data_IF_894842743384
#
_entry.id   IF_894842743384
#
_cell.length_a   1.000
_cell.length_b   1.000
_cell.length_c   1.000
_cell.angle_alpha   90.00
_cell.angle_beta   90.00
_cell.angle_gamma   90.00
#
_symmetry.space_group_name_H-M   'P 1'
#
loop_
_entity.id
_entity.type
_entity.pdbx_description
1 polymer ?
#
# COMPACT_ATOMS: atom_id res chain seq x y z
N UNK A 1 -1.61 4.84 119.03
CA UNK A 1 -1.13 6.35 119.56
C UNK A 1 0.11 6.61 119.43
N UNK A 2 1.02 7.37 119.00
CA UNK A 2 2.14 8.13 118.70
C UNK A 2 3.21 7.05 117.96
N UNK A 3 3.49 7.44 116.69
CA UNK A 3 3.64 8.26 115.71
C UNK A 3 5.02 9.04 115.90
N UNK A 4 6.23 9.33 115.01
CA UNK A 4 6.99 10.16 114.78
C UNK A 4 8.64 10.37 115.40
N UNK A 5 9.26 10.15 114.86
CA UNK A 5 10.24 11.39 114.30
C UNK A 5 11.80 10.69 115.29
N UNK A 6 12.01 9.39 115.11
CA UNK A 6 13.40 9.34 115.59
C UNK A 6 14.11 10.09 114.15
N UNK A 7 13.67 10.84 113.14
CA UNK A 7 14.47 11.08 112.09
C UNK A 7 15.03 12.57 112.29
N UNK A 8 15.26 13.02 113.26
CA UNK A 8 16.22 14.05 113.58
C UNK A 8 17.39 13.68 114.64
N UNK A 9 17.96 12.66 115.03
CA UNK A 9 18.86 12.16 114.94
C UNK A 9 20.16 11.16 113.85
N UNK A 10 19.95 11.74 113.02
CA UNK A 10 20.67 10.72 111.46
C UNK A 10 20.95 11.84 110.87
N UNK A 11 20.50 13.19 110.82
CA UNK A 11 20.73 14.16 109.45
C UNK A 11 21.19 14.89 109.78
N UNK A 12 22.32 15.08 110.76
CA UNK A 12 22.97 15.95 111.18
C UNK A 12 24.63 15.82 111.23
N UNK A 13 24.77 14.45 110.99
CA UNK A 13 26.25 13.80 111.22
C UNK A 13 27.38 13.47 109.95
N UNK A 14 26.64 14.63 108.67
CA UNK A 14 27.22 13.25 107.56
C UNK A 14 28.02 14.85 106.64
N UNK A 15 27.94 15.87 106.94
CA UNK A 15 28.70 16.93 106.25
C UNK A 15 30.52 17.44 106.50
N UNK A 16 31.06 16.31 107.22
CA UNK A 16 32.49 16.52 107.30
C UNK A 16 33.56 15.37 106.85
N UNK A 17 32.93 14.57 105.78
CA UNK A 17 33.43 13.55 105.13
C UNK A 17 34.24 14.03 103.98
N UNK A 18 35.45 14.28 103.73
CA UNK A 18 35.81 14.03 101.93
C UNK A 18 34.70 13.39 101.34
N UNK A 19 34.73 13.43 100.07
CA UNK A 19 33.69 12.78 99.25
C UNK A 19 34.48 11.64 99.06
N UNK A 20 33.80 10.38 99.47
CA UNK A 20 34.43 9.04 99.06
C UNK A 20 34.81 8.37 97.53
N UNK A 21 35.60 8.15 96.89
CA UNK A 21 35.39 7.95 95.56
C UNK A 21 34.76 7.16 94.85
N UNK A 22 34.20 7.92 94.02
CA UNK A 22 32.78 6.97 93.60
C UNK A 22 32.99 5.32 93.18
N UNK A 23 32.46 4.47 93.75
CA UNK A 23 32.39 3.02 94.08
C UNK A 23 33.23 2.76 92.25
N UNK A 24 34.44 2.00 92.54
CA UNK A 24 35.20 1.71 91.52
C UNK A 24 34.12 1.00 90.62
N UNK A 25 33.84 1.70 89.04
CA UNK A 25 32.84 1.19 88.51
C UNK A 25 32.99 -0.96 88.12
N UNK A 26 31.90 -1.33 88.77
CA UNK A 26 31.85 -3.12 89.04
C UNK A 26 32.52 -3.54 87.87
N UNK A 27 33.97 -4.40 87.59
CA UNK A 27 34.91 -4.22 86.45
C UNK A 27 33.49 -5.79 85.53
N UNK A 28 32.74 -5.87 85.98
CA UNK A 28 31.93 -6.34 84.72
C UNK A 28 30.99 -5.46 84.10
N UNK A 29 30.70 -3.83 84.34
CA UNK A 29 29.75 -3.18 83.59
C UNK A 29 31.15 -2.46 82.67
N UNK A 30 32.36 -2.17 83.14
CA UNK A 30 33.37 -1.59 82.39
C UNK A 30 33.41 -2.64 81.18
N UNK A 31 33.79 -4.09 81.14
CA UNK A 31 33.90 -5.29 80.60
C UNK A 31 33.05 -4.89 79.38
N UNK A 32 31.39 -5.04 79.70
CA UNK A 32 29.97 -4.92 79.21
C UNK A 32 30.13 -3.89 77.88
N UNK A 33 30.74 -2.42 78.75
CA UNK A 33 30.82 -1.50 77.97
C UNK A 33 31.79 -1.88 76.88
N UNK A 34 33.12 -2.36 76.99
CA UNK A 34 33.89 -2.62 76.01
C UNK A 34 33.48 -3.56 75.10
N UNK A 35 32.82 -4.26 75.53
CA UNK A 35 32.01 -5.47 74.39
C UNK A 35 31.26 -5.05 73.63
N UNK A 36 30.18 -3.77 74.03
CA UNK A 36 29.59 -3.52 72.99
C UNK A 36 29.57 -2.39 72.45
N UNK A 37 31.09 -1.96 72.71
CA UNK A 37 31.57 -0.41 71.31
C UNK A 37 32.57 -1.62 70.47
N UNK A 38 32.97 -2.90 70.79
CA UNK A 38 33.64 -3.82 70.12
C UNK A 38 32.24 -4.24 69.07
N UNK A 39 31.31 -4.71 69.54
CA UNK A 39 30.12 -5.07 68.37
C UNK A 39 29.54 -3.95 67.96
N UNK A 40 29.50 -3.06 67.85
CA UNK A 40 29.40 -2.00 67.55
C UNK A 40 30.05 -1.28 66.38
N UNK A 41 31.72 -1.30 66.13
CA UNK A 41 32.68 -1.35 65.37
C UNK A 41 32.42 -2.03 64.21
N UNK A 42 32.60 -3.95 64.65
CA UNK A 42 32.28 -4.63 64.13
C UNK A 42 30.87 -4.36 63.21
N UNK A 43 30.14 -4.23 63.57
CA UNK A 43 28.64 -4.03 63.23
C UNK A 43 28.76 -2.76 61.93
N UNK A 44 29.80 -2.10 62.16
CA UNK A 44 29.52 -0.68 61.16
C UNK A 44 30.71 -1.55 60.40
N UNK A 45 31.50 -1.79 60.47
CA UNK A 45 32.61 -2.81 59.20
C UNK A 45 31.86 -3.45 58.15
N UNK A 46 30.91 -4.32 58.73
CA UNK A 46 30.04 -5.66 58.16
C UNK A 46 28.70 -4.23 57.24
N UNK A 47 28.92 -3.24 57.61
CA UNK A 47 27.76 -2.68 56.61
C UNK A 47 28.46 -1.98 55.70
N UNK A 48 29.76 -1.47 55.70
CA UNK A 48 30.72 -1.17 54.64
C UNK A 48 31.28 -1.66 53.94
N UNK A 49 31.50 -3.28 54.38
CA UNK A 49 32.01 -4.62 53.43
C UNK A 49 30.50 -4.84 52.73
N UNK A 50 29.29 -5.12 53.22
CA UNK A 50 27.77 -5.14 52.72
C UNK A 50 27.66 -4.06 51.44
N UNK A 51 27.73 -2.66 51.60
CA UNK A 51 27.91 -1.53 50.70
C UNK A 51 28.63 -1.99 49.52
N UNK A 52 30.02 -2.08 49.95
CA UNK A 52 31.04 -2.23 49.19
C UNK A 52 30.98 -3.92 47.64
N UNK A 53 30.38 -4.75 48.74
CA UNK A 53 29.97 -5.76 48.33
C UNK A 53 29.15 -5.83 46.87
N UNK A 54 27.61 -4.60 47.41
CA UNK A 54 26.61 -4.37 46.39
C UNK A 54 26.97 -3.31 44.82
N UNK A 55 28.26 -2.46 46.01
CA UNK A 55 28.91 -1.60 44.57
C UNK A 55 29.23 -2.66 43.50
N UNK A 56 30.20 -3.42 43.77
CA UNK A 56 30.83 -4.80 43.17
C UNK A 56 29.43 -5.24 42.63
N UNK A 57 28.63 -5.77 42.84
CA UNK A 57 27.76 -6.73 41.98
C UNK A 57 26.47 -5.54 41.44
N UNK A 58 26.75 -4.55 41.46
CA UNK A 58 25.41 -3.88 40.49
C UNK A 58 26.99 -3.11 39.49
N UNK A 59 28.21 -3.18 39.26
CA UNK A 59 29.01 -3.22 38.39
C UNK A 59 29.72 -4.20 37.42
N UNK A 60 29.15 -5.13 38.54
CA UNK A 60 28.95 -6.33 37.45
C UNK A 60 27.75 -6.84 37.09
N UNK A 61 26.76 -6.32 37.05
CA UNK A 61 25.74 -6.15 36.46
C UNK A 61 25.50 -5.58 35.45
N UNK A 62 26.07 -4.70 35.26
CA UNK A 62 26.54 -3.28 35.00
C UNK A 62 26.98 -3.74 33.42
N UNK A 63 28.08 -4.62 33.87
CA UNK A 63 28.89 -4.64 33.12
C UNK A 63 29.73 -6.06 32.38
N UNK A 64 28.47 -7.00 32.77
CA UNK A 64 28.38 -8.55 32.74
C UNK A 64 28.20 -8.47 31.21
N UNK A 65 29.08 -9.24 29.84
CA UNK A 65 28.58 -9.69 28.67
C UNK A 65 28.17 -10.61 28.80
N UNK A 66 26.14 -10.53 28.39
CA UNK A 66 25.25 -11.11 28.69
C UNK A 66 24.24 -10.63 29.43
N UNK A 67 23.76 -9.31 30.01
CA UNK A 67 23.11 -8.43 30.74
C UNK A 67 21.93 -8.18 29.56
N UNK A 68 21.61 -8.80 28.23
CA UNK A 68 20.78 -8.47 27.69
C UNK A 68 20.26 -9.70 27.16
N UNK A 69 19.68 -10.32 28.64
CA UNK A 69 18.84 -11.78 28.26
C UNK A 69 17.91 -11.83 27.85
N UNK A 70 17.44 -10.43 27.02
CA UNK A 70 16.32 -10.48 26.27
C UNK A 70 16.53 -9.86 24.52
N UNK A 71 17.61 -10.64 24.53
CA UNK A 71 18.18 -10.43 22.71
C UNK A 71 16.79 -11.22 22.13
N UNK A 72 16.12 -10.06 21.46
CA UNK A 72 15.31 -11.13 20.88
C UNK A 72 15.78 -11.94 19.94
N UNK A 73 14.63 -13.42 20.03
CA UNK A 73 15.12 -14.83 19.20
C UNK A 73 15.03 -14.02 17.96
N UNK A 74 15.40 -14.04 17.04
CA UNK A 74 15.46 -14.05 15.73
C UNK A 74 14.20 -14.51 15.15
N UNK A 75 13.01 -13.90 15.05
CA UNK A 75 11.57 -14.49 14.40
C UNK A 75 12.23 -14.61 12.63
N UNK A 76 12.17 -15.52 12.16
CA UNK A 76 12.17 -15.83 11.08
C UNK A 76 10.84 -15.48 10.03
N UNK A 77 11.05 -14.37 9.10
CA UNK A 77 9.96 -13.24 8.41
C UNK A 77 10.30 -13.51 7.18
N UNK A 78 9.99 -13.80 6.23
CA UNK A 78 10.03 -13.32 5.01
C UNK A 78 10.12 -12.15 4.75
N UNK A 79 9.75 -11.28 5.02
CA UNK A 79 9.29 -9.47 5.60
C UNK A 79 10.40 -9.13 6.74
N UNK A 80 10.62 -8.28 6.91
CA UNK A 80 11.46 -8.01 8.34
C UNK A 80 10.51 -7.27 9.36
N UNK A 81 9.65 -6.46 8.35
CA UNK A 81 8.66 -5.68 9.35
C UNK A 81 7.63 -6.26 9.45
N UNK A 82 7.22 -7.84 9.21
CA UNK A 82 6.55 -8.44 9.92
C UNK A 82 6.88 -9.73 11.27
N UNK A 83 8.36 -9.14 11.59
CA UNK A 83 8.64 -9.84 12.76
C UNK A 83 8.17 -8.99 14.34
N UNK A 84 7.57 -7.56 13.93
CA UNK A 84 6.77 -6.91 14.60
C UNK A 84 5.95 -5.71 14.30
N UNK A 85 5.05 -6.35 13.53
CA UNK A 85 4.00 -5.89 12.72
C UNK A 85 2.81 -4.79 14.04
N UNK A 86 3.27 -5.31 15.56
CA UNK A 86 2.60 -4.91 16.38
C UNK A 86 2.71 -3.60 16.99
N UNK A 87 4.12 -3.38 17.05
CA UNK A 87 4.92 -2.30 17.38
C UNK A 87 4.95 -1.16 16.61
N UNK A 88 4.63 -0.16 17.00
CA UNK A 88 4.72 1.45 17.32
C UNK A 88 6.52 1.56 16.26
N UNK A 89 6.21 2.25 15.15
CA UNK A 89 7.72 2.12 14.38
C UNK A 89 8.60 3.21 15.19
N UNK A 90 9.39 3.27 15.48
CA UNK A 90 10.29 4.33 16.12
C UNK A 90 11.41 4.67 14.78
N UNK A 91 10.74 5.96 14.81
CA UNK A 91 11.26 6.57 13.01
C UNK A 91 12.61 7.16 13.28
N UNK A 92 12.98 7.15 14.77
CA UNK A 92 14.20 7.94 15.32
C UNK A 92 15.71 6.81 14.91
N UNK A 93 15.39 5.66 14.94
CA UNK A 93 16.02 4.45 14.35
C UNK A 93 16.13 4.39 13.35
N UNK A 94 17.44 4.46 12.83
CA UNK A 94 18.03 3.28 11.33
C UNK A 94 16.80 2.80 10.97
N UNK A 95 16.71 1.51 11.04
CA UNK A 95 15.87 0.27 10.87
C UNK A 95 13.83 1.53 10.50
N UNK A 96 13.52 2.50 11.31
CA UNK A 96 12.49 2.62 11.62
C UNK A 96 12.27 3.81 10.34
N UNK A 97 13.11 4.52 10.06
CA UNK A 97 13.45 5.73 9.00
C UNK A 97 13.74 4.46 7.55
N UNK A 98 14.36 3.81 7.77
CA UNK A 98 14.27 2.99 6.61
C UNK A 98 13.05 2.21 6.04
N UNK A 99 12.59 1.91 7.12
CA UNK A 99 10.70 1.34 7.03
C UNK A 99 10.00 2.53 6.35
N UNK A 100 10.03 3.76 6.70
CA UNK A 100 9.10 4.67 6.53
C UNK A 100 9.13 5.24 4.90
N UNK A 101 11.16 5.29 4.74
CA UNK A 101 11.29 5.38 3.26
C UNK A 101 10.56 4.69 2.40
N UNK A 102 10.67 2.86 2.77
CA UNK A 102 10.05 1.70 1.67
C UNK A 102 8.91 2.19 2.10
N UNK A 103 8.15 2.27 3.00
CA UNK A 103 6.58 2.46 2.86
C UNK A 103 5.71 3.36 2.33
N UNK A 104 6.44 4.78 2.13
CA UNK A 104 6.40 5.96 1.60
C UNK A 104 6.92 5.67 -0.12
N UNK A 105 7.49 5.24 -0.44
CA UNK A 105 8.02 5.31 -1.95
C UNK A 105 7.42 4.93 -2.75
N UNK A 106 7.39 5.30 -4.39
CA UNK A 106 6.12 5.17 -5.46
C UNK A 106 6.39 3.00 -5.22
N UNK A 107 5.67 3.15 -5.68
CA UNK A 107 5.44 1.46 -6.27
C UNK A 107 6.42 1.66 -8.07
N UNK A 108 7.18 0.40 -7.99
CA UNK A 108 8.18 0.16 -8.99
C UNK A 108 7.52 0.41 -10.28
N UNK A 109 6.54 0.54 -10.99
CA UNK A 109 5.50 1.35 -12.34
C UNK A 109 4.71 2.47 -11.83
N UNK A 110 4.80 3.29 -12.11
CA UNK A 110 4.17 4.55 -12.06
C UNK A 110 2.25 4.25 -12.72
N UNK A 111 1.52 4.86 -12.07
CA UNK A 111 0.07 3.97 -12.63
C UNK A 111 -0.20 5.67 -13.33
N UNK A 112 -0.87 5.54 -14.49
CA UNK A 112 -1.11 6.48 -15.68
C UNK A 112 -3.28 6.73 -15.21
N UNK A 113 -3.66 5.34 -14.82
CA UNK A 113 -4.89 5.55 -14.18
C UNK A 113 -5.32 5.08 -15.63
N UNK A 114 -5.10 4.20 -16.36
CA UNK A 114 -5.87 3.56 -17.79
C UNK A 114 -5.68 1.92 -17.17
N UNK A 115 -6.53 1.22 -17.81
CA UNK A 115 -7.19 -0.43 -17.44
C UNK A 115 -5.50 -1.33 -18.29
N UNK A 116 -4.88 -0.89 -18.77
CA UNK A 116 -3.98 -1.87 -19.08
C UNK A 116 -2.78 -1.62 -17.95
N UNK A 117 -2.75 -0.62 -17.03
CA UNK A 117 -1.58 -0.57 -15.76
C UNK A 117 -2.75 -1.36 -14.35
N UNK A 118 -4.02 -1.77 -14.38
CA UNK A 118 -4.81 -1.76 -13.59
C UNK A 118 -4.01 -3.12 -12.73
N UNK A 119 -4.22 -4.35 -13.41
CA UNK A 119 -3.70 -5.35 -12.64
C UNK A 119 -2.13 -5.27 -12.46
N UNK A 120 -1.11 -4.58 -13.10
CA UNK A 120 0.23 -4.26 -12.39
C UNK A 120 -0.22 -3.29 -11.08
N UNK A 121 -0.69 -2.07 -11.01
CA UNK A 121 -0.66 -1.69 -10.20
C UNK A 121 -1.61 -2.60 -9.02
N UNK A 122 -2.47 -3.18 -9.31
CA UNK A 122 -3.24 -4.01 -8.03
C UNK A 122 -2.29 -4.52 -7.42
N UNK A 123 -1.29 -5.94 -8.19
CA UNK A 123 0.10 -6.70 -7.83
C UNK A 123 1.04 -5.79 -6.99
N UNK A 124 1.25 -4.96 -7.49
CA UNK A 124 2.49 -4.24 -7.19
C UNK A 124 1.88 -3.57 -5.62
N UNK A 125 0.71 -2.85 -5.74
CA UNK A 125 0.62 -2.73 -4.36
C UNK A 125 0.31 -3.76 -2.97
N UNK A 126 -0.05 -4.79 -3.85
CA UNK A 126 -0.25 -6.15 -2.56
C UNK A 126 1.12 -6.76 -2.57
N UNK A 127 2.01 -6.85 -3.11
CA UNK A 127 3.35 -6.59 -2.80
C UNK A 127 3.35 -5.96 -1.41
N UNK A 128 3.82 -4.92 -1.76
CA UNK A 128 4.20 -3.57 -0.66
C UNK A 128 3.45 -4.12 0.38
N UNK A 129 1.92 -4.34 0.87
CA UNK A 129 1.16 -4.07 1.49
C UNK A 129 1.52 -5.68 2.25
N UNK A 130 1.57 -6.74 1.98
CA UNK A 130 2.46 -7.76 2.35
C UNK A 130 3.80 -7.02 2.91
N UNK A 131 4.71 -6.91 2.28
CA UNK A 131 5.86 -6.18 2.56
C UNK A 131 6.07 -5.51 4.40
N UNK A 132 4.65 -4.88 4.32
CA UNK A 132 4.88 -3.63 5.18
C UNK A 132 3.94 -4.49 6.42
N UNK A 133 3.41 -5.48 5.94
CA UNK A 133 2.33 -6.32 7.01
C UNK A 133 1.06 -5.45 7.36
N UNK A 134 0.80 -4.87 6.45
CA UNK A 134 -0.71 -3.80 6.35
C UNK A 134 -2.00 -4.54 5.93
N UNK A 135 -1.90 -5.90 5.64
CA UNK A 135 -2.85 -6.72 5.94
C UNK A 135 -2.68 -7.66 7.05
N UNK A 136 -2.26 -7.26 7.90
CA UNK A 136 -2.21 -8.90 9.08
C UNK A 136 -3.89 -7.98 10.27
N UNK A 137 -3.61 -8.99 10.94
CA UNK A 137 -5.11 -8.65 11.29
C UNK A 137 -4.87 -8.10 12.85
N UNK A 138 -3.85 -7.34 13.26
CA UNK A 138 -3.52 -6.22 13.81
C UNK A 138 -3.47 -5.00 13.34
N UNK A 139 -2.94 -4.56 12.50
CA UNK A 139 -2.73 -3.17 11.32
C UNK A 139 -4.40 -2.57 10.98
N UNK A 140 -4.22 -4.21 10.01
CA UNK A 140 -5.90 -4.27 9.03
C UNK A 140 -5.73 -3.07 8.34
N UNK A 141 -4.98 -2.34 7.82
CA UNK A 141 -5.10 -1.30 6.97
C UNK A 141 -5.97 -1.47 6.00
N UNK A 142 -6.13 -2.49 5.71
CA UNK A 142 -6.68 -2.71 4.16
C UNK A 142 -8.13 -3.39 4.16
N UNK A 143 -8.16 -4.12 5.37
CA UNK A 143 -9.28 -4.64 5.93
C UNK A 143 -10.47 -4.32 6.66
N UNK A 144 -11.56 -4.56 5.99
CA UNK A 144 -12.74 -4.03 6.69
C UNK A 144 -13.78 -4.31 6.20
N UNK A 145 -14.80 -4.71 7.37
CA UNK A 145 -16.20 -5.11 7.22
C UNK A 145 -17.14 -4.41 7.02
N UNK A 146 -17.71 -5.28 5.63
CA UNK A 146 -18.58 -4.51 4.87
C UNK A 146 -19.73 -4.64 5.41
N UNK A 147 -21.38 -3.74 4.45
CA UNK A 147 -22.37 -3.97 5.59
C UNK A 147 -23.24 -5.23 6.32
N UNK A 148 -22.57 -6.31 5.52
CA UNK A 148 -23.07 -7.74 5.90
C UNK A 148 -22.05 -8.33 6.65
N UNK A 149 -21.48 -7.79 7.10
CA UNK A 149 -20.64 -8.31 8.52
C UNK A 149 -19.17 -9.01 7.84
N UNK A 150 -18.91 -9.37 6.63
CA UNK A 150 -17.88 -9.55 5.70
C UNK A 150 -16.72 -8.88 5.88
N UNK A 151 -15.26 -9.72 6.18
CA UNK A 151 -13.81 -8.87 6.43
C UNK A 151 -13.52 -8.98 5.01
N UNK A 152 -13.76 -7.47 3.61
CA UNK A 152 -12.69 -7.38 2.37
C UNK A 152 -11.43 -7.04 2.59
N UNK A 153 -10.84 -7.23 1.74
CA UNK A 153 -9.78 -7.08 1.72
C UNK A 153 -9.88 -5.71 -0.09
N UNK A 154 -9.57 -4.36 0.84
CA UNK A 154 -10.11 -3.64 -0.05
C UNK A 154 -9.20 -3.30 -1.62
N UNK A 155 -7.90 -4.24 -1.31
CA UNK A 155 -6.93 -3.92 -2.74
C UNK A 155 -7.41 -5.20 -3.63
N UNK A 156 -7.76 -5.92 -3.36
CA UNK A 156 -8.70 -7.32 -4.15
C UNK A 156 -9.92 -6.87 -4.46
N UNK A 157 -10.55 -6.01 -3.46
CA UNK A 157 -12.23 -6.55 -3.50
C UNK A 157 -13.39 -5.22 -2.96
N UNK A 158 -12.33 -4.29 -3.99
CA UNK A 158 -12.81 -3.23 -3.55
C UNK A 158 -14.30 -2.69 -4.14
N UNK A 159 -14.74 -3.38 -4.89
CA UNK A 159 -16.03 -3.46 -5.15
C UNK A 159 -16.95 -3.97 -4.23
N UNK A 160 -16.91 -5.20 -3.28
CA UNK A 160 -17.70 -5.19 -2.38
C UNK A 160 -18.16 -4.41 -1.15
N UNK A 161 -17.16 -3.17 -0.80
CA UNK A 161 -17.28 -2.48 0.47
C UNK A 161 -17.08 -1.14 -0.07
N UNK A 162 -18.01 -0.07 0.48
CA UNK A 162 -18.43 1.29 0.54
C UNK A 162 -17.59 1.99 1.11
N UNK A 163 -17.44 3.05 0.74
CA UNK A 163 -16.14 4.23 1.12
C UNK A 163 -16.89 4.47 2.51
N UNK A 164 -17.98 4.50 2.97
CA UNK A 164 -18.60 5.03 4.58
C UNK A 164 -18.37 3.99 5.20
N UNK A 165 -18.27 2.42 4.90
CA UNK A 165 -17.50 1.23 5.72
C UNK A 165 -16.49 1.20 5.92
N UNK A 166 -15.16 1.71 4.95
CA UNK A 166 -13.82 2.18 4.94
C UNK A 166 -13.70 2.87 6.04
N UNK A 167 -14.54 3.90 5.71
CA UNK A 167 -13.64 5.22 6.92
C UNK A 167 -14.38 5.09 7.99
N UNK A 168 -15.36 4.40 8.64
CA UNK A 168 -16.14 3.86 9.83
C UNK A 168 -15.17 3.09 10.35
N UNK A 169 -14.64 2.10 9.99
CA UNK A 169 -13.66 0.68 10.28
C UNK A 169 -12.22 1.16 10.27
N UNK A 170 -11.82 2.89 9.71
CA UNK A 170 -10.58 3.60 9.71
C UNK A 170 -10.56 4.41 10.78
N UNK A 171 -11.62 4.58 11.43
CA UNK A 171 -12.16 5.37 12.75
C UNK A 171 -11.07 5.10 13.51
N UNK A 172 -10.86 3.41 13.52
CA UNK A 172 -10.18 2.94 15.12
C UNK A 172 -8.89 3.50 15.22
N UNK A 173 -8.33 3.69 14.06
CA UNK A 173 -6.91 4.26 13.83
C UNK A 173 -6.83 5.56 13.42
N UNK A 174 -7.40 6.47 13.59
CA UNK A 174 -7.76 8.05 13.40
C UNK A 174 -8.20 8.07 14.51
N UNK A 175 -9.21 8.27 15.16
CA UNK A 175 -9.41 8.68 16.63
C UNK A 175 -9.64 7.58 17.35
N UNK A 176 -10.03 6.35 17.30
CA UNK A 176 -10.26 4.98 18.05
C UNK A 176 -8.48 4.73 18.99
N UNK A 177 -8.51 3.59 19.57
CA UNK A 177 -7.67 2.73 20.23
C UNK A 177 -6.20 2.71 19.56
N UNK A 178 -6.56 2.61 18.06
CA UNK A 178 -4.96 2.40 17.30
C UNK A 178 -4.54 3.52 16.80
N UNK A 179 -5.12 4.99 16.94
CA UNK A 179 -4.74 6.37 16.35
C UNK A 179 -3.54 6.17 17.11
N UNK A 180 -2.56 5.99 17.59
CA UNK A 180 -1.02 6.08 18.13
C UNK A 180 -0.03 4.75 17.78
N UNK A 181 -0.73 3.85 17.44
CA UNK A 181 -0.19 2.58 16.93
C UNK A 181 0.36 2.40 15.10
N UNK A 182 0.90 1.36 15.20
CA UNK A 182 1.35 0.89 13.64
C UNK A 182 -0.02 0.73 12.52
N UNK A 183 -1.20 0.95 12.79
CA UNK A 183 -1.43 1.16 12.01
C UNK A 183 -2.20 2.63 11.37
N UNK A 184 -2.30 3.49 12.72
CA UNK A 184 -1.92 4.70 11.48
C UNK A 184 -0.69 5.12 11.02
N UNK A 185 0.57 4.64 11.53
CA UNK A 185 1.44 5.08 10.45
C UNK A 185 1.49 4.27 9.24
N UNK A 186 0.98 2.83 9.26
CA UNK A 186 0.44 2.37 7.91
C UNK A 186 -0.57 2.77 6.84
N UNK A 187 -1.13 3.28 7.42
CA UNK A 187 -2.32 3.86 6.77
C UNK A 187 -1.37 5.08 6.01
N UNK A 188 -0.96 6.29 7.20
CA UNK A 188 0.14 7.50 6.28
C UNK A 188 1.10 7.01 5.52
N UNK A 189 1.93 5.96 5.84
CA UNK A 189 2.92 5.23 4.81
C UNK A 189 2.04 5.06 3.25
N UNK A 190 0.83 4.40 3.31
CA UNK A 190 0.22 3.62 2.27
C UNK A 190 -0.14 4.69 1.21
N UNK A 191 -0.42 5.69 2.26
CA UNK A 191 -1.19 6.94 1.41
C UNK A 191 0.17 7.50 0.64
N UNK A 192 1.32 8.10 0.56
CA UNK A 192 1.96 8.76 0.50
C UNK A 192 2.44 7.65 -0.74
N UNK A 193 2.67 6.15 -0.13
CA UNK A 193 3.38 5.59 -1.22
C UNK A 193 2.05 5.49 -3.04
N UNK A 194 1.07 5.61 -2.38
CA UNK A 194 -0.11 5.69 -3.82
C UNK A 194 -0.09 6.79 -3.88
N UNK A 195 -0.02 7.61 -3.38
CA UNK A 195 0.31 9.45 -3.81
C UNK A 195 1.23 9.34 -5.10
N UNK A 196 2.41 8.89 -4.35
CA UNK A 196 4.00 9.01 -5.09
C UNK A 196 3.50 8.28 -6.29
N UNK A 197 2.79 7.33 -6.63
CA UNK A 197 2.74 6.51 -7.38
C UNK A 197 2.26 6.98 -8.72
N UNK A 198 0.79 7.50 -8.71
CA UNK A 198 -0.19 8.13 -9.35
C UNK A 198 0.68 9.37 -10.29
N UNK A 199 0.85 9.57 -11.56
CA UNK A 199 1.42 10.65 -11.71
C UNK A 199 0.90 12.24 -11.95
N UNK A 200 1.60 13.08 -11.58
CA UNK A 200 1.31 14.01 -10.97
C UNK A 200 -0.24 15.07 -11.30
N UNK A 201 -0.43 14.48 -12.83
CA UNK A 201 -1.18 15.33 -14.13
C UNK A 201 -2.59 14.53 -13.85
N UNK A 202 -2.88 13.54 -13.18
CA UNK A 202 -3.50 13.14 -12.40
C UNK A 202 -4.32 13.12 -10.62
N UNK A 203 -3.23 13.04 -10.07
CA UNK A 203 -3.36 13.72 -9.28
C UNK A 203 -4.60 14.72 -8.86
N UNK A 204 -4.30 15.64 -9.63
CA UNK A 204 -5.47 16.81 -9.47
C UNK A 204 -7.00 16.51 -9.61
N UNK A 205 -7.46 15.17 -10.17
CA UNK A 205 -8.65 15.10 -10.47
C UNK A 205 -9.42 14.37 -8.93
N UNK A 206 -8.56 13.62 -8.36
CA UNK A 206 -9.08 13.30 -6.82
C UNK A 206 -9.09 14.52 -6.06
N UNK A 207 -9.23 15.54 -6.28
CA UNK A 207 -9.23 16.49 -4.99
C UNK A 207 -10.96 17.20 -5.10
N UNK A 208 -11.53 16.71 -6.12
CA UNK A 208 -12.77 16.88 -6.50
C UNK A 208 -13.69 15.58 -5.55
N UNK A 209 -13.10 14.73 -4.87
CA UNK A 209 -13.43 13.43 -3.97
C UNK A 209 -13.04 13.28 -2.86
N UNK A 210 -12.15 14.29 -2.15
CA UNK A 210 -11.69 14.22 -0.74
C UNK A 210 -12.65 13.71 0.13
N UNK A 211 -14.39 14.19 -0.20
CA UNK A 211 -14.71 14.13 1.07
C UNK A 211 -14.95 12.30 1.06
N UNK A 212 -14.76 11.72 0.10
CA UNK A 212 -15.05 10.33 -0.39
C UNK A 212 -13.57 9.46 0.69
N UNK A 213 -12.60 10.13 0.81
CA UNK A 213 -11.12 9.48 1.35
C UNK A 213 -10.65 10.21 2.20
N UNK A 214 -10.71 11.51 2.92
CA UNK A 214 -10.27 12.30 3.60
C UNK A 214 -11.15 12.14 5.02
N UNK A 215 -10.89 12.43 6.27
CA UNK A 215 -11.20 12.30 7.72
C UNK A 215 -10.40 13.59 8.28
N UNK A 216 -11.19 13.81 9.15
CA UNK A 216 -10.23 14.46 10.41
C UNK A 216 -10.48 13.71 11.80
N UNK A 217 -8.59 14.00 12.09
CA UNK A 217 -8.61 13.50 13.60
C UNK A 217 -8.84 14.40 14.54
N UNK A 218 -10.32 13.80 15.27
CA UNK A 218 -10.84 14.50 16.88
C UNK A 218 -10.77 15.80 16.54
N UNK A 219 -11.71 16.26 15.77
CA UNK A 219 -12.11 17.70 15.11
C UNK A 219 -11.04 18.67 14.98
N UNK A 220 -10.04 18.15 14.42
CA UNK A 220 -8.78 18.74 13.71
C UNK A 220 -9.42 19.56 11.83
N UNK A 221 -8.54 21.04 11.99
CA UNK A 221 -8.52 21.74 10.30
C UNK A 221 -8.00 20.37 9.48
N UNK A 222 -6.81 20.04 10.36
CA UNK A 222 -6.13 19.01 9.15
C UNK A 222 -6.91 17.70 8.61
N UNK A 223 -6.83 17.67 7.59
CA UNK A 223 -7.49 16.27 6.98
C UNK A 223 -6.20 15.28 6.51
N UNK A 224 -6.31 13.74 6.58
CA UNK A 224 -6.35 12.89 6.93
C UNK A 224 -6.38 11.97 6.05
N UNK A 225 -5.84 11.60 4.78
CA UNK A 225 -6.04 10.62 3.56
C UNK A 225 -6.40 9.00 4.46
N UNK A 226 -7.67 8.46 4.28
CA UNK A 226 -7.76 7.04 4.41
C UNK A 226 -7.21 5.89 3.34
N UNK A 227 -5.93 5.75 3.47
CA UNK A 227 -5.16 4.83 2.34
C UNK A 227 -6.34 4.01 1.68
N UNK A 228 -6.84 3.13 2.20
CA UNK A 228 -8.17 2.00 1.42
C UNK A 228 -8.81 2.84 0.99
N UNK A 229 -9.72 4.14 1.05
CA UNK A 229 -10.58 4.62 1.02
C UNK A 229 -10.02 5.17 -0.63
N UNK A 230 -9.02 5.97 -0.76
CA UNK A 230 -8.40 6.51 -1.05
C UNK A 230 -8.29 5.70 -2.71
N UNK A 231 -7.24 4.30 -2.43
CA UNK A 231 -7.39 3.22 -3.59
C UNK A 231 -8.59 2.96 -3.96
N UNK A 232 -9.71 3.00 -3.00
CA UNK A 232 -10.85 2.58 -3.56
C UNK A 232 -11.85 3.66 -4.71
N UNK A 233 -10.93 4.62 -4.56
CA UNK A 233 -11.58 6.09 -5.38
C UNK A 233 -10.75 6.08 -6.52
N UNK A 234 -9.26 5.32 -6.71
CA UNK A 234 -8.23 5.67 -7.63
C UNK A 234 -8.84 4.22 -8.60
N UNK A 235 -9.55 2.75 -8.42
CA UNK A 235 -9.59 2.32 -8.93
C UNK A 235 -11.12 2.27 -9.70
N UNK A 236 -12.33 2.81 -8.52
CA UNK A 236 -13.41 3.41 -9.57
C UNK A 236 -13.11 4.04 -10.36
N UNK A 237 -12.45 5.05 -10.48
CA UNK A 237 -12.23 6.31 -11.49
C UNK A 237 -11.96 5.51 -12.67
N UNK A 238 -10.48 4.82 -12.56
CA UNK A 238 -9.76 4.46 -13.29
C UNK A 238 -11.06 3.17 -14.33
N UNK A 239 -11.63 2.36 -13.12
CA UNK A 239 -12.45 1.21 -14.50
C UNK A 239 -13.65 2.34 -14.99
N UNK A 240 -14.03 3.02 -14.47
CA UNK A 240 -15.58 4.13 -14.96
C UNK A 240 -14.59 4.76 -16.32
N UNK A 241 -13.56 5.07 -16.35
CA UNK A 241 -12.55 5.90 -17.55
C UNK A 241 -12.43 5.04 -18.59
N UNK A 242 -12.19 3.67 -18.06
CA UNK A 242 -11.90 2.68 -18.87
C UNK A 242 -13.08 2.05 -19.62
N UNK A 243 -13.99 1.76 -18.99
CA UNK A 243 -15.79 1.33 -19.28
C UNK A 243 -16.00 2.63 -20.41
N UNK A 244 -15.99 4.07 -20.14
CA UNK A 244 -16.18 4.92 -21.13
C UNK A 244 -15.10 5.00 -22.33
N UNK A 245 -14.04 4.43 -22.07
CA UNK A 245 -12.85 4.48 -23.58
C UNK A 245 -13.11 3.08 -24.32
N UNK A 246 -13.76 2.03 -23.28
CA UNK A 246 -13.90 1.29 -24.10
C UNK A 246 -15.69 1.08 -24.91
N UNK A 247 -16.60 1.81 -24.52
CA UNK A 247 -17.75 2.27 -25.05
C UNK A 247 -17.29 3.05 -26.94
N UNK A 248 -16.01 4.16 -26.51
CA UNK A 248 -15.65 4.94 -27.26
C UNK A 248 -15.33 3.72 -28.14
N UNK A 249 -14.23 3.05 -27.92
CA UNK A 249 -13.40 2.00 -28.81
C UNK A 249 -14.50 1.37 -29.45
N UNK A 250 -15.13 0.68 -28.83
CA UNK A 250 -16.68 -0.18 -29.97
C UNK A 250 -17.15 0.50 -30.26
N UNK A 251 -17.49 1.73 -29.91
CA UNK A 251 -18.61 2.52 -30.72
C UNK A 251 -17.69 2.57 -32.13
N UNK A 252 -16.63 2.95 -31.58
CA UNK A 252 -15.34 3.28 -32.92
C UNK A 252 -15.06 2.21 -34.53
N UNK A 253 -15.54 1.25 -33.60
CA UNK A 253 -15.03 -0.29 -34.27
C UNK A 253 -16.45 -0.59 -35.06
N UNK A 254 -17.70 -0.18 -34.55
CA UNK A 254 -18.67 -0.78 -34.94
C UNK A 254 -18.80 0.16 -35.73
N UNK A 255 -18.32 1.63 -36.06
CA UNK A 255 -18.27 2.67 -37.07
C UNK A 255 -17.01 2.34 -38.40
N UNK A 256 -16.16 1.32 -38.49
CA UNK A 256 -15.60 0.74 -39.36
C UNK A 256 -15.65 1.03 -40.67
N UNK A 257 -17.13 0.90 -41.32
CA UNK A 257 -17.65 1.22 -42.50
C UNK A 257 -17.01 3.23 -42.84
N UNK A 258 -17.21 3.89 -41.95
CA UNK A 258 -17.25 5.13 -42.13
C UNK A 258 -15.48 5.46 -41.75
N UNK A 259 -14.38 4.96 -41.65
CA UNK A 259 -13.17 4.78 -41.61
C UNK A 259 -13.03 4.53 -43.26
N UNK A 260 -13.78 3.30 -43.91
CA UNK A 260 -13.30 3.00 -44.89
C UNK A 260 -13.56 4.33 -45.91
N UNK A 261 -15.17 4.70 -45.60
CA UNK A 261 -15.29 5.62 -46.36
C UNK A 261 -14.24 6.82 -46.50
N UNK A 262 -14.07 7.32 -45.61
CA UNK A 262 -13.05 8.37 -44.98
C UNK A 262 -11.62 8.07 -45.74
N UNK A 263 -11.36 7.04 -45.58
CA UNK A 263 -10.03 6.60 -46.06
C UNK A 263 -9.98 6.74 -47.60
N UNK A 264 -10.94 6.95 -47.98
CA UNK A 264 -11.02 7.22 -49.45
C UNK A 264 -10.28 6.00 -50.69
N UNK A 265 -10.54 4.87 -49.94
CA UNK A 265 -9.89 3.45 -50.39
C UNK A 265 -8.09 2.82 -49.73
N UNK A 266 -7.33 3.53 -49.08
CA UNK A 266 -6.46 3.56 -48.25
C UNK A 266 -6.43 2.49 -47.06
N UNK A 267 -6.09 1.29 -47.28
CA UNK A 267 -6.11 0.23 -47.01
C UNK A 267 -4.91 0.24 -45.20
N UNK A 268 -4.51 0.77 -45.64
CA UNK A 268 -3.03 1.14 -44.22
C UNK A 268 -3.69 2.29 -43.22
N UNK A 269 -4.23 2.85 -44.24
CA UNK A 269 -4.91 4.27 -43.45
C UNK A 269 -6.45 3.28 -42.36
N UNK A 270 -6.97 2.33 -42.75
CA UNK A 270 -8.02 1.65 -42.03
C UNK A 270 -7.61 0.55 -41.16
N UNK A 271 -6.10 -0.26 -41.35
CA UNK A 271 -5.46 -1.24 -40.92
C UNK A 271 -4.82 -0.47 -39.01
N UNK A 272 -3.91 0.68 -39.55
CA UNK A 272 -3.14 0.98 -38.23
C UNK A 272 -4.46 1.33 -37.43
N UNK A 273 -5.63 2.31 -37.43
CA UNK A 273 -6.32 2.61 -37.04
C UNK A 273 -7.26 0.86 -35.66
N UNK A 274 -7.38 0.58 -36.94
CA UNK A 274 -8.52 -0.95 -36.13
C UNK A 274 -7.53 -1.79 -35.01
N UNK A 275 -6.15 -1.75 -35.86
CA UNK A 275 -5.32 -2.67 -34.95
C UNK A 275 -5.06 -1.79 -33.78
N UNK A 276 -4.73 -0.65 -33.42
CA UNK A 276 -4.43 -0.74 -32.38
C UNK A 276 -6.01 0.06 -31.42
N UNK A 277 -7.27 0.20 -31.96
CA UNK A 277 -8.12 0.20 -31.42
C UNK A 277 -8.56 -0.86 -30.88
N UNK A 278 -8.26 -1.92 -31.28
CA UNK A 278 -8.95 -3.51 -30.96
C UNK A 278 -7.65 -4.31 -29.97
N UNK A 279 -6.31 -3.75 -29.86
CA UNK A 279 -5.17 -4.21 -29.15
C UNK A 279 -5.90 -3.59 -27.80
N UNK A 280 -6.37 -2.09 -27.71
CA UNK A 280 -6.50 -1.53 -26.65
C UNK A 280 -7.45 -2.37 -25.77
N UNK A 281 -8.60 -2.71 -26.58
CA UNK A 281 -9.76 -3.46 -25.82
C UNK A 281 -9.42 -4.38 -25.56
N UNK A 282 -8.79 -5.30 -26.09
CA UNK A 282 -7.79 -6.64 -25.60
C UNK A 282 -7.03 -6.43 -24.39
N UNK A 283 -6.11 -5.23 -24.45
CA UNK A 283 -5.19 -5.19 -23.38
C UNK A 283 -6.21 -4.65 -22.01
N UNK A 284 -7.41 -4.11 -22.65
CA UNK A 284 -8.61 -3.75 -21.18
C UNK A 284 -9.68 -5.25 -21.22
N UNK A 285 -8.74 -6.54 -21.46
CA UNK A 285 -9.82 -7.75 -21.02
C UNK A 285 -11.18 -8.07 -21.85
N UNK A 286 -11.47 -6.77 -22.67
CA UNK A 286 -12.55 -6.70 -23.40
C UNK A 286 -12.68 -6.98 -24.79
N UNK A 287 -13.50 -7.84 -25.70
CA UNK A 287 -13.51 -8.69 -26.61
C UNK A 287 -14.33 -7.81 -27.30
N UNK A 288 -14.62 -8.18 -28.62
CA UNK A 288 -15.56 -7.90 -29.77
C UNK A 288 -15.86 -9.19 -30.97
N UNK A 289 -16.56 -10.41 -30.91
CA UNK A 289 -16.89 -11.04 -31.22
C UNK A 289 -16.97 -10.58 -32.92
N UNK A 290 -17.78 -9.51 -32.63
CA UNK A 290 -18.96 -9.49 -34.14
C UNK A 290 -17.98 -8.35 -35.36
N UNK A 291 -16.87 -8.45 -34.47
CA UNK A 291 -15.89 -7.11 -34.95
C UNK A 291 -15.47 -7.66 -36.29
N UNK A 292 -14.90 -9.21 -36.73
CA UNK A 292 -14.61 -9.51 -37.99
C UNK A 292 -15.73 -9.84 -39.14
N UNK A 293 -17.28 -10.05 -38.86
CA UNK A 293 -18.11 -9.79 -39.24
C UNK A 293 -18.14 -8.25 -40.31
N UNK A 294 -18.23 -7.26 -38.88
CA UNK A 294 -18.22 -6.04 -39.46
C UNK A 294 -17.55 -5.45 -40.13
N UNK A 295 -16.13 -5.74 -39.69
CA UNK A 295 -15.05 -5.68 -40.89
C UNK A 295 -15.18 -6.26 -42.23
N UNK A 296 -15.65 -6.98 -42.38
CA UNK A 296 -16.05 -7.79 -43.80
C UNK A 296 -16.97 -7.08 -44.16
N UNK A 297 -17.93 -6.64 -43.93
CA UNK A 297 -18.78 -5.58 -44.50
C UNK A 297 -17.96 -4.51 -44.84
N UNK A 298 -17.58 -3.81 -44.02
CA UNK A 298 -17.01 -2.89 -44.11
C UNK A 298 -16.34 -2.97 -45.68
N UNK A 299 -15.16 -3.91 -45.56
CA UNK A 299 -14.13 -3.88 -46.91
C UNK A 299 -15.13 -4.44 -48.33
N UNK A 300 -16.51 -4.74 -47.92
CA UNK A 300 -17.01 -5.22 -49.06
C UNK A 300 -17.84 -4.24 -49.87
N UNK A 301 -18.55 -3.25 -48.81
CA UNK A 301 -19.81 -2.13 -49.06
C UNK A 301 -19.08 -0.90 -48.79
N UNK A 302 -18.14 -0.55 -48.77
CA UNK A 302 -17.37 0.29 -48.07
C UNK A 302 -16.07 1.35 -48.29
N UNK A 303 -15.38 0.39 -49.27
CA UNK A 303 -13.92 0.17 -49.68
C UNK A 303 -14.43 0.74 -51.39
N UNK A 304 -13.93 1.78 -52.08
CA UNK A 304 -14.47 2.00 -53.72
C UNK A 304 -13.40 1.27 -54.64
N UNK A 305 -13.34 0.67 -54.67
CA UNK A 305 -12.70 -0.43 -55.80
C UNK A 305 -13.85 -1.78 -55.97
N UNK A 306 -14.47 -2.06 -57.01
CA UNK A 306 -14.83 -3.40 -57.55
C UNK A 306 -14.53 -4.61 -57.53
N UNK A 307 -13.24 -4.85 -57.67
CA UNK A 307 -12.23 -5.79 -57.46
C UNK A 307 -11.66 -6.12 -56.19
N UNK A 308 -11.97 -5.38 -55.76
CA UNK A 308 -11.69 -5.89 -53.85
C UNK A 308 -13.32 -5.96 -53.02
N UNK A 309 -14.27 -5.42 -53.73
CA UNK A 309 -15.89 -5.61 -53.13
C UNK A 309 -15.91 -6.85 -53.39
N UNK A 310 -15.81 -7.26 -54.52
CA UNK A 310 -16.26 -8.47 -54.81
C UNK A 310 -15.51 -9.47 -54.17
N UNK A 311 -14.26 -9.47 -54.00
CA UNK A 311 -13.34 -10.25 -53.37
C UNK A 311 -14.21 -10.32 -51.29
N UNK A 312 -14.04 -9.63 -50.95
CA UNK A 312 -14.85 -9.33 -49.55
C UNK A 312 -16.70 -10.07 -49.85
N UNK A 313 -17.07 -9.78 -50.96
CA UNK A 313 -18.11 -10.11 -50.94
C UNK A 313 -18.33 -11.67 -50.47
N UNK A 314 -17.89 -11.99 -51.64
CA UNK A 314 -17.85 -13.79 -51.50
C UNK A 314 -17.38 -14.25 -50.23
N UNK A 315 -15.97 -13.53 -49.63
CA UNK A 315 -15.49 -13.79 -47.68
C UNK A 315 -16.56 -13.96 -47.16
N UNK A 316 -17.28 -12.11 -47.64
CA UNK A 316 -19.19 -12.50 -46.78
C UNK A 316 -19.57 -13.65 -46.27
N UNK A 317 -20.47 -14.17 -48.12
CA UNK A 317 -20.69 -15.43 -48.29
C UNK A 317 -19.64 -16.70 -47.35
N UNK A 318 -18.85 -16.63 -47.53
CA UNK A 318 -18.24 -17.93 -46.99
C UNK A 318 -18.09 -18.01 -45.58
N UNK A 319 -17.93 -16.66 -45.13
CA UNK A 319 -18.41 -16.83 -43.50
C UNK A 319 -19.92 -16.71 -42.95
N UNK A 320 -20.87 -16.93 -43.73
CA UNK A 320 -21.91 -16.89 -42.89
C UNK A 320 -22.40 -18.60 -43.62
N UNK A 321 -21.97 -19.27 -44.57
CA UNK A 321 -22.09 -20.48 -44.96
C UNK A 321 -21.19 -21.52 -43.92
N UNK A 322 -20.47 -21.06 -43.15
CA UNK A 322 -19.22 -21.75 -42.23
C UNK A 322 -18.25 -22.71 -42.80
N UNK A 323 -17.65 -21.74 -43.87
CA UNK A 323 -16.21 -22.51 -44.56
C UNK A 323 -15.36 -22.28 -43.51
N UNK A 324 -15.06 -23.76 -43.31
CA UNK A 324 -13.56 -23.92 -42.46
C UNK A 324 -12.51 -22.71 -42.14
N UNK A 325 -12.19 -22.43 -43.23
CA UNK A 325 -11.15 -21.25 -43.13
C UNK A 325 -12.05 -19.69 -43.10
N UNK A 326 -13.39 -19.91 -42.60
CA UNK A 326 -13.90 -18.61 -42.43
C UNK A 326 -14.32 -18.70 -40.76
N UNK A 327 -14.87 -19.93 -40.46
CA UNK A 327 -15.54 -20.30 -39.57
C UNK A 327 -14.82 -20.00 -37.76
N UNK A 328 -13.30 -19.66 -37.91
CA UNK A 328 -12.77 -19.30 -36.93
C UNK A 328 -11.25 -18.05 -37.23
N UNK A 329 -12.25 -17.64 -38.66
CA UNK A 329 -11.24 -16.44 -38.67
C UNK A 329 -10.74 -15.21 -37.57
N UNK A 330 -9.43 -14.93 -37.42
CA UNK A 330 -9.14 -13.86 -36.80
C UNK A 330 -9.33 -12.45 -37.30
N UNK A 331 -9.35 -11.68 -36.35
CA UNK A 331 -9.25 -10.30 -36.86
C UNK A 331 -8.00 -9.71 -37.67
N UNK A 332 -7.08 -10.45 -37.16
CA UNK A 332 -5.35 -10.28 -37.75
C UNK A 332 -5.42 -10.81 -39.17
N UNK A 333 -5.94 -11.96 -39.23
CA UNK A 333 -6.19 -12.65 -40.68
C UNK A 333 -7.01 -11.75 -41.46
N UNK A 334 -8.29 -11.31 -41.25
CA UNK A 334 -8.58 -10.82 -42.09
C UNK A 334 -8.17 -9.18 -42.35
N UNK A 335 -7.02 -8.80 -42.06
CA UNK A 335 -6.50 -7.50 -41.74
C UNK A 335 -5.46 -7.82 -42.84
N UNK A 336 -4.96 -9.17 -42.39
CA UNK A 336 -3.37 -9.68 -43.41
C UNK A 336 -4.03 -9.77 -44.83
N UNK A 337 -5.28 -10.26 -44.79
CA UNK A 337 -5.76 -10.81 -46.50
C UNK A 337 -6.49 -9.48 -47.25
N UNK A 338 -6.94 -8.46 -46.60
CA UNK A 338 -7.03 -6.75 -46.61
C UNK A 338 -6.20 -6.61 -47.63
N UNK A 339 -4.69 -6.22 -46.77
CA UNK A 339 -3.32 -5.59 -47.14
C UNK A 339 -3.29 -6.38 -48.39
N UNK A 340 -2.97 -8.09 -48.48
CA UNK A 340 -2.58 -8.67 -49.44
C UNK A 340 -3.22 -9.01 -50.79
N UNK A 341 -4.49 -8.68 -50.72
CA UNK A 341 -5.52 -8.47 -51.48
C UNK A 341 -5.17 -6.90 -52.06
N UNK A 342 -5.03 -6.29 -52.03
CA UNK A 342 -4.65 -4.92 -52.14
C UNK A 342 -3.60 -4.57 -52.84
N UNK A 343 -2.52 -5.26 -52.35
CA UNK A 343 -0.98 -4.77 -52.75
C UNK A 343 -1.25 -5.80 -54.21
N UNK A 344 -1.91 -6.91 -54.38
CA UNK A 344 -1.89 -7.71 -55.38
C UNK A 344 -3.10 -7.07 -56.45
N UNK A 345 -3.43 -6.36 -56.54
CA UNK A 345 -4.20 -5.32 -56.95
C UNK A 345 -3.55 -4.39 -57.87
N UNK A 346 -3.01 -3.73 -56.74
CA UNK A 346 -2.01 -2.71 -56.82
C UNK A 346 -1.10 -3.14 -58.00
N UNK A 347 -0.65 -4.25 -58.06
CA UNK A 347 0.82 -5.01 -58.53
C UNK A 347 0.67 -5.34 -59.94
N UNK A 348 -1.04 -5.44 -60.01
CA UNK A 348 -1.81 -5.82 -61.20
C UNK A 348 -2.27 -4.46 -61.86
N UNK A 349 -2.08 -3.48 -61.38
CA UNK A 349 -2.67 -2.40 -62.16
C UNK A 349 -4.04 -2.48 -61.86
N UNK A 350 -4.66 -3.02 -60.95
CA UNK A 350 -6.49 -3.29 -61.38
C UNK A 350 -7.09 -2.35 -60.05
N UNK A 351 -6.30 -1.80 -59.32
CA UNK A 351 -7.20 -1.02 -58.42
C UNK A 351 -7.01 0.58 -58.90
N UNK A 352 -8.60 0.77 -58.54
CA UNK A 352 -9.00 2.27 -58.94
C UNK A 352 -9.46 2.16 -60.38
N UNK A 353 -9.13 1.02 -60.56
CA UNK A 353 -9.21 0.52 -62.49
C UNK A 353 -11.32 0.56 -62.75
N UNK A 354 -12.12 1.25 -62.47
CA UNK A 354 -13.10 1.74 -62.27
C UNK A 354 -13.38 3.67 -62.60
N UNK A 355 -12.35 3.89 -63.03
CA UNK A 355 -12.34 5.55 -62.73
C UNK A 355 -11.62 5.57 -64.64
N UNK A 356 -11.13 5.08 -65.47
CA UNK A 356 -10.80 5.10 -66.87
C UNK A 356 -11.98 5.71 -67.94
N UNK A 357 -12.58 6.74 -67.37
CA UNK A 357 -13.54 7.43 -68.55
C UNK A 357 -13.46 8.84 -67.73
N UNK A 358 -12.58 9.62 -68.59
CA UNK A 358 -13.24 11.18 -68.33
C UNK A 358 -12.20 11.97 -67.30
N UNK A 359 -11.39 12.44 -67.75
CA UNK A 359 -10.14 13.42 -67.48
C UNK A 359 -10.07 14.39 -65.88
N UNK A 360 -9.46 14.12 -65.51
CA UNK A 360 -8.64 14.87 -64.23
C UNK A 360 -8.01 14.05 -63.65
N UNK A 361 -6.48 15.05 -63.55
CA UNK A 361 -5.49 14.29 -63.27
C UNK A 361 -5.16 14.12 -61.58
N UNK A 362 -4.71 12.75 -61.60
CA UNK A 362 -4.39 12.07 -59.85
C UNK A 362 -2.86 12.48 -59.55
N UNK A 363 -2.43 13.56 -58.77
CA UNK A 363 -0.75 14.12 -58.81
C UNK A 363 -0.70 12.69 -57.59
N UNK A 364 0.53 11.86 -57.92
CA UNK A 364 1.09 11.48 -56.97
C UNK A 364 2.44 12.19 -56.31
N UNK A 365 2.15 12.61 -55.18
CA UNK A 365 3.54 13.11 -54.10
C UNK A 365 3.93 11.71 -54.22
N UNK A 366 5.60 11.79 -54.68
CA UNK A 366 6.69 10.69 -54.05
C UNK A 366 7.27 11.47 -52.92
N UNK A 367 7.16 10.52 -51.74
CA UNK A 367 8.16 10.93 -50.78
C UNK A 367 9.32 10.62 -51.23
N UNK A 368 10.21 11.33 -49.77
CA UNK A 368 11.56 11.38 -50.89
C UNK A 368 12.36 10.17 -50.21
N UNK A 369 13.35 10.34 -51.24
CA UNK A 369 14.62 9.11 -51.21
C UNK A 369 15.43 9.04 -49.98
#
# INVERSE_FOLDING_TARGET
MQQHSSLQAILIAYHNDPPNPLPNVDPNIAAIAGDVANLTAAVQALNQAIQATNNKVANIIDNWPGANANAPVPVFTLSPVTAAVDNLIDFSTKHGAQLYKTGCSSLPTSFSMNAAGVLLFQREMLNRVKAMGWDSAIQGVIMFANADGDLINVITDFGRISHASILAGADRFINGAQHNQGAAQGNHMMAHSITSTIFADKQSQFLAYKLRYETSPNGSNEKIIVAASYWKTIMELTLLDCTVTNSVLRNDLCNVGQFCINSNGDIDAIIDPVTLKYTQLYSHQEDMPDLPESLIAAFKDNVDDDNFSKYWDKKHSDFWDGEPVMANITLEQILIWAKTKFNLLVLQKKWGGGQIQGNGGYHWSQGPS
#
